data_IF_671658935798
#
_entry.id   IF_671658935798
#
_cell.length_a   1.000
_cell.length_b   1.000
_cell.length_c   1.000
_cell.angle_alpha   90.00
_cell.angle_beta   90.00
_cell.angle_gamma   90.00
#
_symmetry.space_group_name_H-M   'P 1'
#
loop_
_entity.id
_entity.type
_entity.pdbx_description
1 polymer ?
#
# COMPACT_ATOMS: atom_id res chain seq x y z
N UNK A 1 39.93 1.25 -34.83
CA UNK A 1 38.91 1.11 -34.33
C UNK A 1 38.76 0.76 -32.89
N UNK A 2 38.18 1.16 -31.82
CA UNK A 2 37.98 1.06 -30.62
C UNK A 2 36.46 1.71 -30.61
N UNK A 3 35.27 0.51 -30.31
CA UNK A 3 33.91 1.19 -30.18
C UNK A 3 33.74 1.91 -29.37
N UNK A 4 32.54 2.77 -29.19
CA UNK A 4 32.25 3.47 -28.01
C UNK A 4 31.68 2.42 -26.81
N UNK A 5 31.78 2.41 -25.68
CA UNK A 5 31.69 1.57 -24.77
C UNK A 5 30.06 2.56 -24.40
N UNK A 6 28.88 1.85 -24.40
CA UNK A 6 26.97 2.06 -24.41
C UNK A 6 27.50 1.97 -22.64
N UNK A 7 27.41 3.53 -22.44
CA UNK A 7 27.10 3.98 -21.02
C UNK A 7 25.69 3.35 -20.82
N UNK A 8 25.32 2.17 -20.17
CA UNK A 8 24.30 1.83 -19.77
C UNK A 8 23.65 1.93 -18.79
N UNK A 9 23.86 3.46 -18.02
CA UNK A 9 22.64 3.97 -17.14
C UNK A 9 21.65 4.10 -17.46
N UNK A 10 20.60 3.43 -16.91
CA UNK A 10 19.40 3.49 -16.96
C UNK A 10 18.75 5.08 -16.77
N UNK A 11 17.65 5.93 -17.29
CA UNK A 11 17.46 7.25 -17.07
C UNK A 11 17.32 6.92 -15.96
N UNK A 12 17.52 7.44 -15.01
CA UNK A 12 17.54 8.14 -13.24
C UNK A 12 16.18 8.43 -13.30
N UNK A 13 15.67 9.29 -14.41
CA UNK A 13 14.29 9.82 -14.03
C UNK A 13 13.39 9.17 -13.89
N UNK A 14 13.26 8.21 -14.29
CA UNK A 14 12.37 6.67 -14.13
C UNK A 14 12.10 5.85 -13.20
N UNK A 15 13.43 5.86 -12.77
CA UNK A 15 13.87 5.09 -11.31
C UNK A 15 13.34 6.05 -10.14
N UNK A 16 13.54 7.30 -10.19
CA UNK A 16 13.37 8.41 -9.01
C UNK A 16 11.44 8.55 -9.17
N UNK A 17 10.49 8.24 -10.17
CA UNK A 17 9.29 8.78 -10.32
C UNK A 17 8.55 7.46 -9.37
N UNK A 18 8.86 6.22 -9.81
CA UNK A 18 8.84 4.83 -9.28
C UNK A 18 8.85 4.49 -7.92
N UNK A 19 10.05 5.16 -7.64
CA UNK A 19 10.66 4.94 -5.85
C UNK A 19 9.75 5.93 -4.74
N UNK A 20 9.59 7.41 -5.41
CA UNK A 20 8.91 7.99 -4.78
C UNK A 20 7.32 7.77 -5.01
N UNK A 21 6.38 7.51 -6.31
CA UNK A 21 5.23 6.43 -5.89
C UNK A 21 5.24 5.39 -5.17
N UNK A 22 6.42 4.10 -5.12
CA UNK A 22 6.46 3.57 -3.94
C UNK A 22 6.55 4.16 -2.78
N UNK A 23 7.21 5.07 -2.59
CA UNK A 23 7.08 5.49 -1.07
C UNK A 23 6.28 5.52 -0.54
N UNK A 24 4.85 7.31 -1.44
CA UNK A 24 3.81 7.06 -1.26
C UNK A 24 2.72 6.02 -0.77
N UNK A 25 2.88 4.93 -1.68
CA UNK A 25 1.91 3.17 -1.54
C UNK A 25 2.41 3.09 -0.63
N UNK A 26 3.53 3.13 -0.21
CA UNK A 26 4.05 2.47 1.63
C UNK A 26 3.26 3.36 2.69
N UNK A 27 2.91 4.41 2.58
CA UNK A 27 3.32 5.93 3.94
C UNK A 27 1.11 5.11 3.88
N UNK A 28 0.59 4.62 2.81
CA UNK A 28 -0.66 5.17 2.73
C UNK A 28 -1.30 3.33 3.11
N UNK A 29 -0.36 2.53 2.82
CA UNK A 29 -1.01 1.18 3.19
C UNK A 29 -0.35 0.89 4.86
N UNK A 30 0.62 1.68 5.34
CA UNK A 30 0.82 1.64 6.50
C UNK A 30 -0.56 2.48 7.20
N UNK A 31 -0.80 3.29 7.19
CA UNK A 31 -1.63 4.15 8.12
C UNK A 31 -3.04 3.62 7.82
N UNK A 32 -3.61 2.92 6.26
CA UNK A 32 -4.49 2.38 6.25
C UNK A 32 -4.66 0.92 7.08
N UNK A 33 -3.47 0.35 6.97
CA UNK A 33 -3.62 -0.44 7.75
C UNK A 33 -3.47 -0.60 9.62
N UNK A 34 -3.35 0.19 10.11
CA UNK A 34 -2.91 0.65 11.26
C UNK A 34 -4.88 0.98 11.52
N UNK A 35 -4.83 1.89 10.92
CA UNK A 35 -6.52 2.29 11.03
C UNK A 35 -7.58 0.58 11.13
N UNK A 36 -7.27 0.17 10.17
CA UNK A 36 -7.60 -1.48 10.19
C UNK A 36 -7.41 -2.13 11.53
N UNK A 37 -6.39 -2.08 11.36
CA UNK A 37 -6.05 -2.97 12.83
C UNK A 37 -6.57 -2.12 14.06
N UNK A 38 -6.90 -1.37 14.50
CA UNK A 38 -7.77 -0.02 15.49
C UNK A 38 -9.09 -0.78 15.61
N UNK A 39 -9.73 -0.35 14.13
CA UNK A 39 -11.49 -1.09 14.03
C UNK A 39 -11.62 -2.45 14.17
N UNK A 40 -10.49 -3.63 13.74
CA UNK A 40 -10.44 -4.56 14.43
C UNK A 40 -10.42 -4.76 15.47
N UNK A 41 -9.57 -4.63 16.31
CA UNK A 41 -9.65 -4.41 17.98
C UNK A 41 -11.31 -4.04 18.51
N UNK A 42 -11.49 -2.89 17.69
CA UNK A 42 -12.66 -2.31 18.32
C UNK A 42 -13.31 -3.18 18.27
N UNK A 43 -14.04 -4.05 17.19
CA UNK A 43 -15.12 -5.02 16.78
C UNK A 43 -14.61 -6.14 18.00
N UNK A 44 -13.45 -6.82 17.93
CA UNK A 44 -13.75 -7.43 19.25
C UNK A 44 -13.47 -7.42 20.58
N UNK A 45 -13.95 -6.24 20.90
CA UNK A 45 -14.24 -5.08 22.41
C UNK A 45 -15.05 -5.59 22.45
N UNK A 46 -15.91 -5.10 21.24
CA UNK A 46 -17.48 -4.44 21.15
C UNK A 46 -18.06 -6.23 21.59
N UNK A 47 -17.54 -7.09 20.23
CA UNK A 47 -18.51 -8.07 20.27
C UNK A 47 -18.11 -9.54 21.09
N UNK A 48 -17.05 -9.43 21.43
CA UNK A 48 -16.42 -10.70 22.24
C UNK A 48 -16.25 -10.19 23.96
N UNK A 49 -16.06 -8.99 24.24
CA UNK A 49 -15.58 -8.51 25.53
C UNK A 49 -16.88 -7.59 25.89
N UNK A 50 -17.99 -7.31 25.27
CA UNK A 50 -19.23 -6.86 25.10
C UNK A 50 -19.08 -5.38 25.74
N UNK A 51 -17.83 -4.68 25.59
CA UNK A 51 -17.36 -3.22 26.08
C UNK A 51 -18.06 -2.28 25.45
N UNK A 52 -19.07 -1.32 26.11
CA UNK A 52 -19.87 -0.42 25.28
C UNK A 52 -18.96 0.62 24.76
N UNK A 53 -19.29 0.93 23.16
CA UNK A 53 -18.03 1.70 22.70
C UNK A 53 -18.20 3.02 22.59
N UNK A 54 -17.64 4.50 22.78
CA UNK A 54 -18.03 5.66 23.03
C UNK A 54 -18.29 6.13 21.75
N UNK A 55 -18.86 6.97 21.41
CA UNK A 55 -19.26 7.47 19.82
C UNK A 55 -18.59 8.07 18.99
N UNK A 56 -17.02 8.15 20.13
CA UNK A 56 -15.92 8.62 19.27
C UNK A 56 -15.11 7.21 18.33
N UNK A 57 -15.45 5.94 18.25
CA UNK A 57 -15.19 4.93 18.34
C UNK A 57 -15.57 4.65 16.63
N UNK A 58 -16.63 5.30 16.21
CA UNK A 58 -17.55 5.66 14.85
C UNK A 58 -16.61 6.27 14.19
N UNK A 59 -16.33 7.29 14.55
CA UNK A 59 -15.05 8.55 13.62
C UNK A 59 -13.93 7.24 13.20
N UNK A 60 -13.83 6.73 14.18
CA UNK A 60 -12.37 5.25 13.60
C UNK A 60 -12.89 4.68 12.15
N UNK A 61 -13.76 4.10 12.02
CA UNK A 61 -14.60 3.57 11.11
C UNK A 61 -14.76 4.72 10.04
N UNK A 62 -14.83 5.96 9.91
CA UNK A 62 -14.84 6.48 8.96
C UNK A 62 -13.26 7.12 8.36
N UNK A 63 -12.63 7.68 9.38
CA UNK A 63 -11.39 8.03 8.95
C UNK A 63 -10.73 6.38 8.56
N UNK A 64 -11.02 5.60 8.49
CA UNK A 64 -10.31 4.46 7.57
C UNK A 64 -10.64 4.52 6.39
N UNK A 65 -12.05 4.42 6.11
CA UNK A 65 -13.08 4.62 5.01
C UNK A 65 -12.17 5.90 4.03
N UNK A 66 -11.68 6.89 4.72
CA UNK A 66 -10.86 7.82 4.00
C UNK A 66 -9.28 7.56 3.79
N UNK A 67 -8.56 7.13 4.57
CA UNK A 67 -7.25 6.40 4.59
C UNK A 67 -7.31 4.87 3.22
N UNK A 68 -8.42 4.42 3.46
CA UNK A 68 -8.22 3.62 2.47
C UNK A 68 -8.60 4.30 1.13
N UNK A 69 -9.31 4.87 1.10
CA UNK A 69 -9.16 5.68 -0.33
C UNK A 69 -8.18 6.16 -0.71
N UNK A 70 -7.47 6.62 -0.29
CA UNK A 70 -5.92 7.13 -0.17
C UNK A 70 -5.25 6.28 -0.40
N UNK A 71 -5.24 4.94 -0.08
CA UNK A 71 -4.55 3.83 -0.53
C UNK A 71 -4.68 3.60 -1.89
N UNK A 72 -6.11 3.38 -2.38
CA UNK A 72 -6.32 3.12 -3.70
C UNK A 72 -5.81 3.87 -4.47
N UNK A 73 -6.31 5.04 -4.41
CA UNK A 73 -5.15 5.91 -5.30
C UNK A 73 -3.94 6.01 -5.35
N UNK A 74 -2.93 5.55 -4.26
CA UNK A 74 -1.68 5.58 -4.26
C UNK A 74 -1.44 4.17 -5.16
N UNK A 75 -1.88 3.00 -4.93
CA UNK A 75 -1.83 2.03 -5.47
C UNK A 75 -2.45 2.02 -6.96
N UNK A 76 -3.40 2.85 -7.45
CA UNK A 76 -3.60 3.14 -8.91
C UNK A 76 -2.79 3.96 -9.25
N UNK A 77 -1.79 4.87 -8.97
CA UNK A 77 -0.81 5.47 -9.15
C UNK A 77 0.23 4.36 -9.74
N UNK A 78 0.73 4.38 -8.87
CA UNK A 78 1.47 2.40 -8.70
C UNK A 78 1.67 1.25 -9.78
N UNK A 79 0.45 1.23 -9.91
CA UNK A 79 -0.02 0.16 -10.46
C UNK A 79 0.05 0.32 -12.05
N UNK A 80 -0.52 1.75 -12.34
CA UNK A 80 -0.32 2.22 -13.58
C UNK A 80 1.06 2.41 -14.16
N UNK A 81 2.14 2.83 -13.39
CA UNK A 81 3.20 2.89 -13.61
C UNK A 81 4.22 1.82 -14.07
N UNK A 82 3.32 0.98 -12.99
CA UNK A 82 4.64 -0.86 -12.64
C UNK A 82 3.98 -1.69 -13.66
N UNK A 83 2.90 -1.58 -14.52
CA UNK A 83 2.29 -2.17 -15.40
C UNK A 83 1.84 -3.31 -14.49
N UNK A 84 0.97 -2.98 -13.69
CA UNK A 84 0.79 -4.52 -13.00
C UNK A 84 -0.61 -5.07 -13.77
N UNK A 85 -0.41 -6.59 -13.75
CA UNK A 85 -1.68 -7.39 -13.76
C UNK A 85 -2.88 -7.01 -13.21
N UNK A 86 -3.95 -6.84 -13.60
CA UNK A 86 -5.21 -6.94 -12.98
C UNK A 86 -5.53 -7.87 -11.27
N UNK A 87 -4.56 -9.24 -11.38
CA UNK A 87 -5.28 -10.18 -10.44
C UNK A 87 -4.02 -9.40 -8.73
N UNK A 88 -2.92 -8.47 -9.05
CA UNK A 88 -1.91 -7.46 -8.45
C UNK A 88 -3.59 -6.60 -7.70
N UNK A 89 -3.55 -5.73 -8.93
CA UNK A 89 -4.54 -4.53 -8.58
C UNK A 89 -6.13 -5.30 -7.53
N UNK A 90 -6.39 -6.26 -7.49
CA UNK A 90 -7.09 -6.85 -6.58
C UNK A 90 -6.62 -7.05 -5.53
N UNK A 91 -5.65 -8.59 -5.58
CA UNK A 91 -4.76 -8.49 -4.07
C UNK A 91 -4.31 -7.82 -3.41
N UNK A 92 -3.92 -6.43 -4.47
CA UNK A 92 -3.48 -5.14 -3.56
C UNK A 92 -4.88 -4.35 -2.41
N UNK A 93 -5.47 -4.08 -3.63
CA UNK A 93 -7.03 -3.60 -2.84
C UNK A 93 -7.53 -4.13 -1.80
N UNK A 94 -7.49 -5.62 -2.37
CA UNK A 94 -8.30 -6.22 -1.00
C UNK A 94 -7.40 -7.08 0.35
N UNK A 95 -6.01 -6.47 0.33
CA UNK A 95 -4.97 -6.33 1.22
C UNK A 95 -4.95 -5.13 2.34
N UNK A 96 -6.19 -4.13 1.89
CA UNK A 96 -6.31 -2.66 2.88
C UNK A 96 -7.65 -2.98 3.33
N UNK A 97 -8.05 -4.92 3.40
CA UNK A 97 -9.15 -4.66 3.81
C UNK A 97 -9.33 -5.82 4.99
N UNK A 98 -8.33 -7.03 4.66
CA UNK A 98 -8.20 -8.18 5.07
C UNK A 98 -6.96 -7.95 6.43
N UNK A 99 -7.31 -7.87 8.14
CA UNK A 99 -6.42 -7.58 9.02
C UNK A 99 -5.32 -8.29 8.70
N UNK A 100 -3.99 -7.91 8.96
CA UNK A 100 -2.84 -8.21 9.08
C UNK A 100 -2.40 -9.02 7.62
N UNK A 101 -3.14 -8.75 6.42
CA UNK A 101 -2.55 -9.37 5.40
C UNK A 101 -1.95 -8.15 4.17
N UNK A 102 -2.80 -7.02 4.69
CA UNK A 102 -2.38 -5.40 5.04
C UNK A 102 -0.73 -5.53 4.71
N UNK A 103 -0.01 -5.90 5.75
CA UNK A 103 1.52 -5.67 6.63
C UNK A 103 1.97 -6.42 5.69
N UNK A 104 1.14 -8.24 5.28
CA UNK A 104 2.49 -8.92 4.12
C UNK A 104 2.16 -8.58 2.84
N UNK A 105 0.88 -8.33 2.10
CA UNK A 105 1.02 -7.67 1.04
C UNK A 105 1.78 -6.22 0.73
N UNK A 106 2.20 -5.76 1.44
CA UNK A 106 3.01 -4.20 1.40
C UNK A 106 4.65 -5.35 1.03
N UNK A 107 4.79 -6.04 2.34
CA UNK A 107 6.45 -6.26 1.87
C UNK A 107 6.64 -6.99 0.92
N UNK A 108 5.53 -8.15 0.31
CA UNK A 108 5.55 -8.26 -1.03
C UNK A 108 5.64 -7.49 -1.94
N UNK A 109 4.98 -6.50 -2.20
CA UNK A 109 4.81 -5.49 -3.21
C UNK A 109 6.10 -4.70 -3.48
N UNK A 110 6.65 -4.12 -2.05
CA UNK A 110 7.65 -3.06 -2.14
C UNK A 110 9.05 -4.72 -2.58
N UNK A 111 9.12 -5.57 -2.19
CA UNK A 111 10.74 -6.19 -2.77
C UNK A 111 10.28 -6.36 -4.27
N UNK A 112 9.01 -6.71 -4.53
CA UNK A 112 9.01 -7.09 -6.08
C UNK A 112 8.95 -5.57 -6.76
N UNK A 113 8.79 -4.47 -6.54
CA UNK A 113 8.82 -3.06 -6.94
C UNK A 113 10.50 -3.12 -7.13
N UNK A 114 11.21 -3.48 -5.95
CA UNK A 114 12.70 -2.79 -5.73
C UNK A 114 13.29 -4.30 -6.57
N UNK A 115 12.92 -5.41 -6.29
CA UNK A 115 13.56 -6.38 -7.77
C UNK A 115 13.74 -6.05 -9.42
N UNK A 116 12.12 -5.50 -9.46
CA UNK A 116 12.02 -5.38 -11.02
C UNK A 116 11.94 -4.03 -11.13
N UNK A 117 12.64 -2.68 -11.12
CA UNK A 117 12.68 -1.66 -11.02
C UNK A 117 14.64 -1.19 -10.63
N UNK A 118 15.15 -2.23 -9.81
CA UNK A 118 17.00 -2.11 -9.34
C UNK A 118 16.70 -1.17 -8.72
N UNK A 119 15.90 -0.92 -8.11
CA UNK A 119 16.38 0.39 -6.34
C UNK A 119 16.64 0.10 -5.59
#
# INVERSE_FOLDING_TARGET
MTAPSTDTTPPSGRQDRIRTALRIFVVAAWVTGIWLLILTGRMILDYIFHVDMPSWATLIGQLHGLFYMCYLMATMNLGIKARWEPMRWLTTALAGTIPFMSFWIEQKRRREVTTAFDL
#
